data_IF_591978610498
#
_entry.id   IF_591978610498
#
_cell.length_a   1.000
_cell.length_b   1.000
_cell.length_c   1.000
_cell.angle_alpha   90.00
_cell.angle_beta   90.00
_cell.angle_gamma   90.00
#
_symmetry.space_group_name_H-M   'P 1'
#
loop_
_entity.id
_entity.type
_entity.pdbx_description
1 polymer ?
#
# COMPACT_ATOMS: atom_id res chain seq x y z
N UNK A 1 2.83 16.20 0.18
CA UNK A 1 3.01 14.91 0.82
C UNK A 1 2.36 13.75 -0.11
N UNK A 2 3.16 12.96 -0.43
CA UNK A 2 2.18 11.53 -0.99
C UNK A 2 3.07 10.54 0.20
N UNK A 3 1.55 9.77 0.18
CA UNK A 3 1.25 8.63 1.28
C UNK A 3 0.40 8.08 -0.04
N UNK A 4 1.51 6.39 -0.04
CA UNK A 4 1.51 5.13 -0.48
C UNK A 4 1.12 4.24 0.29
N UNK A 5 -0.32 3.95 0.29
CA UNK A 5 -0.93 2.78 1.04
C UNK A 5 -0.84 1.40 -0.01
N UNK A 6 -0.59 0.62 0.75
CA UNK A 6 -0.03 -0.76 -0.08
C UNK A 6 -0.83 -1.84 0.60
N UNK A 7 -1.72 -2.92 0.35
CA UNK A 7 -2.17 -3.70 0.51
C UNK A 7 -2.34 -4.79 -0.02
N UNK A 8 -2.76 -6.32 0.71
CA UNK A 8 -3.06 -7.11 -0.44
C UNK A 8 -4.58 -7.82 0.07
N UNK A 9 -4.55 -9.41 -0.18
CA UNK A 9 -6.01 -9.95 0.28
C UNK A 9 -6.95 -9.04 0.33
N UNK A 10 -7.49 -8.57 -0.35
CA UNK A 10 -8.82 -8.33 -0.05
C UNK A 10 -8.72 -6.25 0.46
N UNK A 11 -8.27 -6.09 0.05
CA UNK A 11 -7.89 -4.74 0.55
C UNK A 11 -8.52 -4.29 2.00
N UNK A 12 -8.92 -4.75 3.49
CA UNK A 12 -9.56 -4.14 4.15
C UNK A 12 -8.41 -3.29 5.14
N UNK A 13 -7.36 -3.71 5.13
CA UNK A 13 -6.46 -3.23 6.29
C UNK A 13 -5.86 -2.13 5.48
N UNK A 14 -5.74 -1.89 4.45
CA UNK A 14 -5.34 -0.45 3.41
C UNK A 14 -6.79 0.08 3.76
N UNK A 15 -8.15 0.01 3.48
CA UNK A 15 -9.13 0.66 3.26
C UNK A 15 -9.27 1.36 4.82
N UNK A 16 -8.84 0.31 5.97
CA UNK A 16 -8.99 0.93 7.08
C UNK A 16 -7.68 2.09 7.65
N UNK A 17 -6.35 1.90 7.34
CA UNK A 17 -5.59 2.77 6.83
C UNK A 17 -5.80 4.18 6.44
N UNK A 18 -6.74 4.00 5.08
CA UNK A 18 -6.99 5.33 4.38
C UNK A 18 -8.45 5.97 4.60
N UNK A 19 -9.45 5.66 5.37
CA UNK A 19 -10.33 6.29 6.67
C UNK A 19 -9.76 7.02 7.40
N UNK A 20 -8.72 6.50 8.22
CA UNK A 20 -8.28 7.16 9.53
C UNK A 20 -6.69 8.33 8.55
N UNK A 21 -6.08 7.89 7.58
CA UNK A 21 -5.58 9.27 6.85
C UNK A 21 -6.76 10.33 7.10
N UNK A 22 -7.52 10.03 5.69
CA UNK A 22 -8.72 11.23 5.37
C UNK A 22 -9.34 11.67 6.88
N UNK A 23 -9.25 11.29 8.22
CA UNK A 23 -10.10 11.29 9.25
C UNK A 23 -9.06 12.90 10.20
N UNK A 24 -7.50 12.61 9.97
CA UNK A 24 -6.66 13.34 10.40
C UNK A 24 -6.12 14.47 9.60
N UNK A 25 -5.69 14.23 8.05
CA UNK A 25 -5.40 15.34 7.30
C UNK A 25 -6.14 15.20 6.61
N UNK A 26 -7.57 15.29 6.02
CA UNK A 26 -8.28 15.45 5.09
C UNK A 26 -7.64 15.29 3.78
N UNK A 27 -7.36 16.46 3.16
CA UNK A 27 -7.11 17.01 1.52
C UNK A 27 -5.89 17.50 1.48
N UNK A 28 -5.48 17.47 2.61
CA UNK A 28 -3.92 18.18 3.25
C UNK A 28 -2.48 17.09 2.48
N UNK A 29 -3.23 15.73 2.17
CA UNK A 29 -2.17 14.78 1.58
C UNK A 29 -2.52 14.24 0.70
N UNK A 30 -2.16 13.43 -0.42
CA UNK A 30 -2.78 12.46 -1.49
C UNK A 30 -1.92 11.43 -1.28
N UNK A 31 -3.24 10.38 -1.12
CA UNK A 31 -3.31 9.30 -0.63
C UNK A 31 -3.38 8.58 -2.41
N UNK A 32 -1.99 7.68 -2.23
CA UNK A 32 -2.45 6.87 -3.22
C UNK A 32 -2.61 5.09 -2.79
N UNK A 33 -4.14 4.55 -2.94
CA UNK A 33 -3.76 3.04 -3.42
C UNK A 33 -3.21 2.44 -4.18
N UNK A 34 -2.01 1.34 -3.84
CA UNK A 34 -1.73 0.20 -4.26
C UNK A 34 -1.89 -0.99 -3.45
N UNK A 35 -2.45 -1.66 -4.38
CA UNK A 35 -2.99 -2.86 -4.68
C UNK A 35 -2.41 -3.93 -4.84
N UNK A 36 -1.69 -5.37 -4.23
CA UNK A 36 -1.49 -6.23 -4.89
C UNK A 36 -2.32 -6.61 -5.69
N UNK A 37 -3.42 -6.27 -5.71
CA UNK A 37 -4.36 -6.96 -6.67
C UNK A 37 -5.68 -6.23 -6.86
N UNK A 38 -6.43 -5.99 -7.81
CA UNK A 38 -7.45 -5.38 -8.28
C UNK A 38 -8.62 -5.54 -6.94
N UNK A 39 -9.20 -6.55 -6.46
CA UNK A 39 -10.15 -5.90 -5.60
C UNK A 39 -9.46 -5.09 -4.10
N UNK A 40 -8.09 -5.37 -3.70
CA UNK A 40 -7.65 -4.31 -2.85
C UNK A 40 -7.51 -2.87 -2.95
N UNK A 41 -7.38 -2.79 -4.51
CA UNK A 41 -7.31 -1.23 -4.95
C UNK A 41 -8.57 -0.57 -5.06
N UNK A 42 -9.60 -1.39 -5.54
CA UNK A 42 -11.01 -1.04 -5.74
C UNK A 42 -11.54 -0.73 -4.58
N UNK A 43 -11.30 -1.72 -3.01
CA UNK A 43 -11.65 -1.39 -2.15
C UNK A 43 -10.65 -0.04 -1.03
N UNK A 44 -9.75 0.20 -1.20
CA UNK A 44 -8.88 1.37 -0.99
C UNK A 44 -9.48 2.31 -1.72
N UNK A 45 -9.74 2.47 -2.79
CA UNK A 45 -10.27 3.52 -3.58
C UNK A 45 -11.85 3.93 -3.18
N UNK A 46 -12.47 2.99 -2.62
CA UNK A 46 -14.03 3.31 -2.19
C UNK A 46 -13.58 4.00 -0.48
N UNK A 47 -12.73 3.40 0.44
CA UNK A 47 -11.98 4.02 1.11
C UNK A 47 -11.68 5.76 1.05
N UNK A 48 -11.79 6.24 0.31
CA UNK A 48 -11.57 7.46 -0.49
C UNK A 48 -10.04 7.64 -1.07
N UNK A 49 -9.18 6.87 -1.43
CA UNK A 49 -8.16 7.35 -1.59
C UNK A 49 -8.16 7.87 -2.68
N UNK A 50 -7.39 8.95 -2.70
CA UNK A 50 -7.42 10.19 -4.24
C UNK A 50 -7.20 9.45 -5.35
N UNK A 51 -6.25 8.13 -5.94
CA UNK A 51 -5.93 7.35 -6.57
C UNK A 51 -5.63 5.89 -6.52
N UNK A 52 -5.73 5.14 -7.24
CA UNK A 52 -5.49 3.49 -7.55
C UNK A 52 -4.83 3.01 -8.52
N UNK A 53 -3.89 1.87 -8.66
CA UNK A 53 -3.50 1.38 -9.02
C UNK A 53 -2.95 -0.09 -8.53
N UNK A 54 -2.91 -1.23 -9.91
CA UNK A 54 -3.18 -2.26 -8.95
C UNK A 54 -1.69 -3.40 -9.66
N UNK A 55 -1.23 -4.08 -8.64
CA UNK A 55 0.05 -5.57 -9.49
C UNK A 55 1.53 -4.69 -9.24
N UNK A 56 2.50 -5.11 -9.33
CA UNK A 56 3.90 -5.45 -9.57
C UNK A 56 4.33 -4.31 -10.01
N UNK A 57 3.88 -4.00 -11.22
CA UNK A 57 4.84 -2.80 -11.55
C UNK A 57 4.11 -1.09 -10.91
N UNK A 58 2.80 -1.27 -11.00
CA UNK A 58 2.58 -0.13 -10.33
C UNK A 58 2.65 -0.23 -8.82
N UNK A 59 2.89 -0.69 -8.02
CA UNK A 59 3.85 -1.03 -6.75
C UNK A 59 5.14 -0.65 -6.79
N UNK A 60 5.94 -0.98 -7.74
CA UNK A 60 7.71 -0.98 -8.01
C UNK A 60 7.54 0.54 -8.23
N UNK A 61 7.00 0.76 -9.25
CA UNK A 61 7.36 2.30 -9.59
C UNK A 61 6.77 3.55 -9.36
N UNK A 62 5.50 3.44 -7.96
CA UNK A 62 5.08 4.26 -7.09
C UNK A 62 5.67 4.44 -5.79
N UNK A 63 6.13 3.60 -5.21
CA UNK A 63 7.05 3.37 -3.92
C UNK A 63 8.19 4.38 -4.01
N UNK A 64 8.95 4.69 -5.23
CA UNK A 64 9.68 5.24 -5.34
C UNK A 64 9.28 6.90 -5.79
N UNK A 65 8.46 6.93 -5.50
CA UNK A 65 7.84 8.81 -5.75
C UNK A 65 6.94 8.95 -4.84
N UNK A 66 6.81 8.29 -3.69
CA UNK A 66 5.81 8.69 -2.63
C UNK A 66 7.17 9.14 -1.38
N UNK A 67 6.71 9.97 -0.68
CA UNK A 67 7.33 10.19 0.62
C UNK A 67 6.90 9.15 1.89
N UNK A 68 5.77 9.06 2.03
CA UNK A 68 5.79 7.52 2.98
C UNK A 68 5.06 6.58 2.48
N UNK A 69 5.42 5.31 2.30
CA UNK A 69 4.64 4.01 2.33
C UNK A 69 4.17 3.28 3.48
N UNK A 70 2.77 2.92 3.71
CA UNK A 70 2.31 2.23 4.88
C UNK A 70 1.82 0.95 4.19
N UNK A 71 1.88 0.32 4.76
CA UNK A 71 1.38 -1.64 4.64
C UNK A 71 1.52 -2.46 5.38
N UNK A 72 0.80 -3.53 5.33
CA UNK A 72 1.20 -4.75 6.01
C UNK A 72 2.63 -5.15 5.82
N UNK A 73 3.81 -5.39 7.01
CA UNK A 73 4.39 -6.15 7.55
C UNK A 73 4.89 -7.37 5.96
N UNK A 74 4.22 -7.66 5.87
CA UNK A 74 4.73 -8.81 5.08
C UNK A 74 4.68 -8.34 3.60
N UNK A 75 4.63 -7.31 3.03
CA UNK A 75 4.90 -6.79 1.47
C UNK A 75 6.26 -6.67 1.40
N UNK A 76 7.23 -6.57 2.43
CA UNK A 76 9.06 -6.39 2.54
C UNK A 76 9.12 -8.38 2.47
N UNK A 77 8.10 -9.37 2.52
CA UNK A 77 8.13 -10.50 2.66
C UNK A 77 8.03 -11.59 1.29
N UNK A 78 9.56 -11.48 0.14
CA UNK A 78 9.04 -11.99 -1.02
C UNK A 78 8.16 -13.04 -0.63
N UNK A 79 6.86 -13.49 -1.82
CA UNK A 79 6.04 -14.41 -1.59
C UNK A 79 5.22 -14.68 -0.57
N UNK A 80 4.84 -13.79 0.34
CA UNK A 80 4.06 -13.16 1.21
C UNK A 80 2.65 -13.48 0.40
N UNK A 81 1.45 -13.11 1.44
CA UNK A 81 -0.43 -13.41 0.74
C UNK A 81 -0.30 -14.05 -0.49
N UNK A 82 0.12 -15.73 -0.49
CA UNK A 82 -0.09 -16.11 -1.09
C UNK A 82 0.30 -15.99 -2.66
N UNK A 83 1.66 -15.56 -2.61
CA UNK A 83 2.21 -14.69 -3.93
C UNK A 83 2.40 -13.89 -4.43
N UNK A 84 1.48 -12.89 -3.86
CA UNK A 84 0.70 -11.59 -4.12
C UNK A 84 1.51 -11.12 -4.08
N UNK A 85 2.60 -11.15 -3.54
CA UNK A 85 4.12 -10.34 -2.83
C UNK A 85 4.78 -11.00 -3.79
N UNK A 86 5.55 -10.25 -4.91
CA UNK A 86 6.78 -10.69 -5.56
C UNK A 86 8.09 -10.71 -5.09
N UNK A 87 9.19 -11.13 -5.21
CA UNK A 87 10.61 -10.50 -5.18
C UNK A 87 10.83 -8.88 -5.48
N UNK A 88 9.87 -8.37 -6.73
CA UNK A 88 10.51 -7.51 -6.87
C UNK A 88 9.52 -6.26 -5.98
N UNK A 89 7.78 -6.46 -5.72
CA UNK A 89 7.11 -5.86 -4.79
C UNK A 89 8.49 -5.62 -3.16
N UNK A 90 8.86 -6.96 -2.91
CA UNK A 90 9.35 -6.77 -1.63
C UNK A 90 11.04 -6.08 -1.95
N UNK A 91 11.64 -5.83 -2.82
CA UNK A 91 13.13 -5.44 -3.01
C UNK A 91 12.64 -3.74 -3.06
N UNK A 92 11.90 -3.81 -4.08
CA UNK A 92 11.33 -2.13 -4.35
C UNK A 92 10.79 -1.26 -2.93
N UNK A 93 9.69 -2.10 -2.13
CA UNK A 93 9.26 -1.06 -1.22
C UNK A 93 10.05 -1.26 0.18
N UNK A 94 11.47 -2.80 0.33
CA UNK A 94 12.27 -2.31 1.25
C UNK A 94 13.19 -1.14 1.06
N UNK A 95 13.87 -1.47 -0.41
CA UNK A 95 15.01 -0.30 -0.59
C UNK A 95 14.50 1.26 -1.02
N UNK A 96 13.18 0.80 -1.54
CA UNK A 96 12.90 2.89 -1.73
C UNK A 96 13.17 3.51 -0.45
N UNK A 97 13.53 5.13 -1.04
CA UNK A 97 13.89 6.18 -0.11
C UNK A 97 12.56 6.56 1.41
N UNK A 98 10.97 6.54 0.60
CA UNK A 98 10.11 6.85 1.20
C UNK A 98 10.13 6.16 2.80
N UNK A 99 9.75 6.94 3.80
CA UNK A 99 9.83 6.13 5.08
C UNK A 99 8.44 5.15 5.33
N UNK A 100 8.87 4.37 5.63
CA UNK A 100 8.30 3.28 5.56
C UNK A 100 7.66 2.89 7.17
N UNK A 101 6.45 2.47 6.91
CA UNK A 101 5.17 1.99 8.21
C UNK A 101 4.73 1.18 8.04
N UNK A 102 5.56 0.25 8.79
CA UNK A 102 5.42 -1.19 8.60
C UNK A 102 4.32 -1.57 9.33
N UNK A 103 3.26 -2.40 9.50
CA UNK A 103 2.49 -2.64 10.18
C UNK A 103 2.64 -4.25 10.71
N UNK A 104 3.02 -5.13 11.46
CA UNK A 104 2.87 -6.33 12.17
C UNK A 104 1.82 -6.84 12.21
N UNK A 105 0.64 -7.36 11.15
CA UNK A 105 -0.39 -8.30 10.90
C UNK A 105 0.26 -9.45 11.47
N UNK A 106 -0.69 -10.00 12.80
CA UNK A 106 -0.57 -11.49 12.77
C UNK A 106 -1.14 -12.67 12.35
N UNK A 107 -2.00 -12.13 11.08
CA UNK A 107 -2.86 -13.41 10.41
C UNK A 107 -2.37 -12.99 8.92
N UNK A 108 -2.13 -13.52 8.05
CA UNK A 108 -2.23 -13.80 6.64
C UNK A 108 -3.45 -14.09 5.95
#
# INVERSE_FOLDING_TARGET
MRISVIDGQGGGIGSTIIKKLKEVFDESVEIIALGTNAIATTQMLKAKANRGASGENAIVHMVFRSDVVVAPLGIIVAHAMMGEVTPRIAEAVATCPAKKLLIPLTQE
#
